data_IF_477130274964
#
_entry.id   IF_477130274964
#
_cell.length_a   1.000
_cell.length_b   1.000
_cell.length_c   1.000
_cell.angle_alpha   90.00
_cell.angle_beta   90.00
_cell.angle_gamma   90.00
#
_symmetry.space_group_name_H-M   'P 1'
#
loop_
_entity.id
_entity.type
_entity.pdbx_description
1 polymer ?
#
# COMPACT_ATOMS: atom_id res chain seq x y z
N UNK A 1 26.64 -16.47 -17.63
CA UNK A 1 25.44 -15.76 -17.41
C UNK A 1 24.34 -16.18 -16.33
N UNK A 2 23.87 -16.18 -15.49
CA UNK A 2 22.93 -16.79 -14.48
C UNK A 2 21.48 -16.01 -14.73
N UNK A 3 21.00 -17.17 -15.25
CA UNK A 3 19.46 -17.35 -16.37
C UNK A 3 18.80 -17.47 -15.16
N UNK A 4 18.81 -17.05 -14.20
CA UNK A 4 17.30 -16.53 -13.30
C UNK A 4 16.71 -15.99 -13.48
N UNK A 5 15.68 -15.92 -14.38
CA UNK A 5 14.90 -15.42 -14.54
C UNK A 5 13.59 -15.44 -13.16
N UNK A 6 13.95 -15.06 -12.36
CA UNK A 6 12.75 -14.88 -11.23
C UNK A 6 12.21 -13.47 -12.30
N UNK A 7 10.80 -14.40 -12.11
CA UNK A 7 9.59 -13.46 -12.64
C UNK A 7 9.07 -12.95 -11.41
N UNK A 8 9.49 -11.78 -11.18
CA UNK A 8 9.59 -10.72 -10.47
C UNK A 8 8.90 -10.00 -10.68
N UNK A 9 7.36 -10.56 -10.12
CA UNK A 9 5.98 -9.84 -10.08
C UNK A 9 6.17 -8.38 -9.83
N UNK A 10 6.80 -7.43 -10.90
CA UNK A 10 7.03 -6.25 -10.61
C UNK A 10 5.29 -5.94 -9.82
N UNK A 11 5.19 -4.74 -9.06
CA UNK A 11 4.09 -4.31 -8.58
C UNK A 11 3.51 -3.63 -10.19
N UNK A 12 1.73 -3.63 -10.20
CA UNK A 12 1.60 -3.41 -11.72
C UNK A 12 1.41 -1.67 -11.20
N UNK A 13 1.84 -0.94 -10.15
CA UNK A 13 2.25 0.41 -9.67
C UNK A 13 3.84 1.03 -9.94
N UNK A 14 4.64 -0.09 -9.98
CA UNK A 14 5.75 0.21 -9.86
C UNK A 14 6.20 1.43 -10.60
N UNK A 15 6.51 2.66 -10.02
CA UNK A 15 6.75 3.96 -10.69
C UNK A 15 5.47 4.53 -11.00
N UNK A 16 4.42 4.72 -10.98
CA UNK A 16 3.35 5.19 -11.26
C UNK A 16 2.86 5.90 -10.19
N UNK A 17 2.71 7.06 -10.29
CA UNK A 17 2.28 7.80 -9.44
C UNK A 17 0.53 8.26 -9.88
N UNK A 18 -0.01 6.84 -8.84
CA UNK A 18 -1.47 6.50 -8.58
C UNK A 18 -2.22 8.12 -7.67
N UNK A 19 -2.78 8.64 -8.91
CA UNK A 19 -3.77 9.71 -7.68
C UNK A 19 -3.68 9.93 -6.26
N UNK A 20 -3.94 10.80 -5.19
CA UNK A 20 -4.05 11.56 -4.33
C UNK A 20 -5.25 10.37 -4.08
N UNK A 21 -5.37 9.41 -3.49
CA UNK A 21 -6.76 8.93 -3.15
C UNK A 21 -7.62 9.57 -2.22
N UNK A 22 -9.20 9.84 -2.07
CA UNK A 22 -9.83 10.97 -1.83
C UNK A 22 -9.49 11.05 0.02
N UNK A 23 -9.00 12.08 0.61
CA UNK A 23 -9.10 12.40 2.08
C UNK A 23 -9.93 11.23 2.96
N UNK A 24 -9.52 10.61 3.79
CA UNK A 24 -10.47 9.64 4.67
C UNK A 24 -11.26 10.79 5.53
N UNK A 25 -12.47 10.45 5.81
CA UNK A 25 -13.03 10.98 7.01
C UNK A 25 -12.56 11.28 7.80
N UNK A 26 -13.12 12.55 8.97
CA UNK A 26 -12.11 11.75 10.27
C UNK A 26 -12.36 10.79 11.15
N UNK A 27 -13.61 10.28 10.95
CA UNK A 27 -14.12 8.81 11.49
C UNK A 27 -13.72 7.87 11.14
N UNK A 28 -13.07 8.09 9.94
CA UNK A 28 -13.03 6.55 9.33
C UNK A 28 -11.31 6.46 10.06
N UNK A 29 -10.32 7.95 9.84
CA UNK A 29 -9.12 7.92 10.40
C UNK A 29 -9.14 7.67 11.92
N UNK A 30 -10.05 7.96 12.69
CA UNK A 30 -10.29 7.56 14.24
C UNK A 30 -10.66 5.91 14.00
N UNK A 31 -11.29 5.55 13.49
CA UNK A 31 -11.11 4.18 13.60
C UNK A 31 -9.95 3.33 13.11
N UNK A 32 -9.74 3.85 12.24
CA UNK A 32 -7.94 3.20 11.50
C UNK A 32 -6.92 3.12 13.00
N UNK A 33 -7.24 4.24 13.62
CA UNK A 33 -6.14 4.58 15.30
C UNK A 33 -6.26 3.81 15.92
N UNK A 34 -7.43 3.60 16.31
CA UNK A 34 -8.08 2.76 17.63
C UNK A 34 -7.79 1.39 17.20
N UNK A 35 -8.12 1.12 15.89
CA UNK A 35 -8.17 -0.62 15.85
C UNK A 35 -6.56 -1.15 15.43
N UNK A 36 -6.41 0.03 14.70
CA UNK A 36 -5.02 0.04 14.02
C UNK A 36 -3.51 -0.21 15.66
N UNK A 37 -4.06 0.69 16.36
CA UNK A 37 -3.11 0.38 17.70
C UNK A 37 -3.63 -0.63 18.50
N UNK A 38 -4.63 -1.76 18.55
CA UNK A 38 -4.54 -3.09 18.98
C UNK A 38 -3.99 -4.30 18.70
N UNK A 39 -2.93 -4.25 17.83
CA UNK A 39 -2.46 -4.97 16.56
C UNK A 39 -0.94 -4.84 16.16
N UNK A 40 -0.32 -4.01 17.21
CA UNK A 40 1.13 -4.09 16.98
C UNK A 40 2.11 -3.72 18.22
#
# INVERSE_FOLDING_TARGET
>A
MNIIATWSRQPWNKGKLVGQKIPLRLRDIWAIRVRGHAEI
#
